data_IF_036179854188
#
_entry.id   IF_036179854188
#
_cell.length_a   1.000
_cell.length_b   1.000
_cell.length_c   1.000
_cell.angle_alpha   90.00
_cell.angle_beta   90.00
_cell.angle_gamma   90.00
#
_symmetry.space_group_name_H-M   'P 1'
#
loop_
_entity.id
_entity.type
_entity.pdbx_description
1 polymer ?
#
# COMPACT_ATOMS: atom_id res chain seq x y z
N UNK A 1 -12.70 -13.20 -18.08
CA UNK A 1 -12.69 -12.23 -17.73
C UNK A 1 -11.93 -12.19 -16.41
N UNK A 2 -11.07 -10.94 -15.96
CA UNK A 2 -10.79 -11.02 -14.29
C UNK A 2 -10.89 -10.34 -13.41
N UNK A 3 -12.72 -9.91 -13.87
CA UNK A 3 -12.84 -9.20 -12.68
C UNK A 3 -12.74 -10.18 -11.40
N UNK A 4 -12.87 -9.44 -10.31
CA UNK A 4 -12.81 -9.89 -9.01
C UNK A 4 -13.41 -8.91 -7.38
N UNK A 5 -14.14 -10.47 -6.92
CA UNK A 5 -14.44 -9.56 -5.35
C UNK A 5 -13.48 -9.68 -4.18
N UNK A 6 -13.28 -8.59 -3.67
CA UNK A 6 -11.97 -8.64 -2.72
C UNK A 6 -12.76 -9.41 -1.47
N UNK A 7 -12.00 -10.59 -1.52
CA UNK A 7 -12.53 -11.23 -0.32
C UNK A 7 -11.44 -11.66 0.60
N UNK A 8 -10.04 -11.44 0.32
CA UNK A 8 -8.75 -11.64 1.21
C UNK A 8 -7.70 -11.01 0.75
N UNK A 9 -7.40 -10.03 1.08
CA UNK A 9 -5.67 -9.43 0.17
C UNK A 9 -4.73 -10.41 1.06
N UNK A 10 -3.82 -10.08 0.38
CA UNK A 10 -2.48 -10.55 1.20
C UNK A 10 -1.64 -9.33 1.46
N UNK A 11 -1.01 -9.42 2.49
CA UNK A 11 -0.36 -8.22 3.22
C UNK A 11 0.80 -8.35 4.05
N UNK A 12 1.94 -8.26 3.37
CA UNK A 12 3.52 -8.54 3.97
C UNK A 12 4.31 -7.49 4.21
N UNK A 13 4.08 -7.01 5.79
CA UNK A 13 5.03 -5.76 6.31
C UNK A 13 6.38 -6.42 6.55
N UNK A 14 7.29 -6.00 5.77
CA UNK A 14 8.89 -6.52 6.42
C UNK A 14 8.69 -7.67 6.92
N UNK A 15 8.71 -8.70 6.05
CA UNK A 15 8.23 -10.27 6.09
C UNK A 15 7.19 -10.64 6.98
N UNK A 16 6.69 -9.70 7.67
CA UNK A 16 5.54 -10.34 8.11
C UNK A 16 4.40 -10.03 8.21
N UNK A 17 3.72 -11.07 7.53
CA UNK A 17 2.16 -11.60 7.17
C UNK A 17 1.08 -11.20 8.63
N UNK A 18 0.61 -10.19 7.96
CA UNK A 18 -0.15 -8.89 8.42
C UNK A 18 -1.82 -9.58 8.27
N UNK A 19 -1.73 -10.32 7.23
CA UNK A 19 -3.01 -10.84 5.80
C UNK A 19 -4.60 -10.66 6.92
N UNK A 20 -4.02 -11.79 8.32
CA UNK A 20 -5.38 -12.05 8.78
C UNK A 20 -6.10 -11.26 9.90
N UNK A 21 -5.27 -9.86 9.76
CA UNK A 21 -6.19 -8.32 10.97
C UNK A 21 -6.52 -7.61 8.82
N UNK A 22 -6.40 -7.70 7.93
CA UNK A 22 -6.59 -6.98 7.21
C UNK A 22 -7.86 -6.96 6.85
N UNK A 23 -8.95 -5.53 7.15
CA UNK A 23 -10.52 -4.95 6.72
C UNK A 23 -10.12 -4.39 5.22
N UNK A 24 -9.04 -3.89 4.56
CA UNK A 24 -9.07 -3.09 3.53
C UNK A 24 -7.82 -2.78 3.21
N UNK A 25 -7.43 -2.71 1.80
CA UNK A 25 -5.72 -2.21 1.29
C UNK A 25 -6.21 -1.14 -0.08
N UNK A 26 -5.59 0.00 0.05
CA UNK A 26 -5.78 0.40 -1.02
C UNK A 26 -3.76 0.67 -1.79
N UNK A 27 -4.07 0.23 -2.99
CA UNK A 27 -2.52 0.68 -3.13
C UNK A 27 -2.81 1.80 -4.30
N UNK A 28 -1.91 2.95 -4.51
CA UNK A 28 -2.27 3.74 -5.75
C UNK A 28 -0.76 4.10 -6.06
N UNK A 29 -0.78 4.39 -7.60
CA UNK A 29 -0.04 4.06 -8.33
C UNK A 29 0.17 5.14 -9.21
N UNK A 30 0.85 6.40 -9.15
CA UNK A 30 0.65 7.74 -9.85
C UNK A 30 1.93 8.34 -10.18
N UNK A 31 1.87 9.03 -11.33
CA UNK A 31 2.55 9.53 -11.91
C UNK A 31 2.56 11.19 -12.28
N UNK A 32 3.30 12.19 -11.92
CA UNK A 32 3.29 13.43 -12.15
C UNK A 32 2.88 13.83 -13.69
N UNK A 33 2.34 14.87 -13.93
CA UNK A 33 2.18 15.11 -15.21
C UNK A 33 2.45 16.45 -15.62
N UNK A 34 3.35 16.94 -16.34
CA UNK A 34 4.26 17.74 -16.42
C UNK A 34 3.86 18.77 -17.92
N UNK A 35 3.76 19.72 -17.81
CA UNK A 35 2.73 20.45 -18.93
C UNK A 35 3.77 20.71 -19.97
N UNK A 36 3.72 20.27 -21.03
CA UNK A 36 4.69 20.54 -22.37
C UNK A 36 4.52 21.64 -23.23
N UNK A 37 2.96 22.17 -23.48
CA UNK A 37 2.56 23.18 -24.10
C UNK A 37 3.57 24.21 -24.18
N UNK A 38 3.87 24.59 -25.46
CA UNK A 38 4.60 25.74 -25.64
C UNK A 38 3.45 26.68 -26.58
N UNK A 39 4.42 28.04 -26.81
CA UNK A 39 3.78 28.46 -27.33
C UNK A 39 3.71 28.23 -29.00
N UNK A 40 2.55 28.55 -29.67
CA UNK A 40 2.17 27.85 -30.65
C UNK A 40 0.53 28.00 -30.98
N UNK A 41 0.22 27.88 -32.08
CA UNK A 41 -0.97 27.63 -32.80
C UNK A 41 -2.00 26.14 -32.56
N UNK A 42 -1.77 25.66 -31.53
CA UNK A 42 -2.44 24.77 -30.75
C UNK A 42 -3.47 25.38 -30.05
N UNK A 43 -4.63 25.22 -30.05
CA UNK A 43 -5.53 25.26 -28.40
C UNK A 43 -5.79 24.28 -28.05
N UNK A 44 -4.95 23.35 -27.90
CA UNK A 44 -5.07 22.19 -26.71
C UNK A 44 -4.26 22.22 -26.17
N UNK A 45 -3.94 21.83 -24.86
CA UNK A 45 -2.93 21.35 -23.96
C UNK A 45 -2.15 20.26 -24.01
N UNK A 46 -0.82 20.06 -23.97
CA UNK A 46 0.11 18.62 -23.83
C UNK A 46 0.80 18.19 -22.66
N UNK A 47 0.67 17.19 -22.32
CA UNK A 47 1.78 16.52 -21.17
C UNK A 47 2.77 15.52 -21.16
N UNK A 48 3.51 15.21 -20.39
CA UNK A 48 4.25 14.22 -20.68
C UNK A 48 4.40 13.41 -18.63
N UNK A 49 4.83 12.57 -18.52
CA UNK A 49 4.68 11.89 -17.74
C UNK A 49 6.03 12.09 -17.07
N UNK A 50 5.66 12.23 -15.76
CA UNK A 50 6.83 12.84 -14.80
C UNK A 50 7.54 11.93 -13.63
N UNK A 51 7.68 12.25 -12.74
CA UNK A 51 7.94 11.06 -11.43
C UNK A 51 7.08 10.70 -11.65
N UNK A 52 7.47 9.11 -10.75
CA UNK A 52 6.10 8.01 -10.32
C UNK A 52 6.28 7.92 -8.51
N UNK A 53 5.06 7.96 -8.26
CA UNK A 53 4.86 7.54 -6.58
C UNK A 53 3.77 6.38 -6.38
N UNK A 54 4.08 6.12 -5.54
CA UNK A 54 3.20 5.26 -4.76
C UNK A 54 2.77 5.11 -3.37
N UNK A 55 1.67 4.45 -2.80
CA UNK A 55 1.70 4.69 -1.38
C UNK A 55 0.52 3.31 -1.05
N UNK A 56 0.65 3.10 0.26
CA UNK A 56 -0.30 1.51 0.48
C UNK A 56 -0.98 1.87 1.86
N UNK A 57 -2.58 2.38 2.00
CA UNK A 57 -3.34 2.68 2.63
C UNK A 57 -3.86 1.12 3.35
N UNK A 58 -3.55 0.48 4.36
CA UNK A 58 -4.08 -0.02 4.97
C UNK A 58 -5.17 -0.24 6.39
N UNK A 59 -6.40 -1.00 6.19
CA UNK A 59 -7.02 -0.89 7.84
C UNK A 59 -6.63 -2.07 8.15
N UNK A 60 -6.42 -1.73 9.35
CA UNK A 60 -5.71 -3.25 10.22
C UNK A 60 -7.10 -3.12 11.36
N UNK A 61 -7.50 -4.54 11.97
CA UNK A 61 -7.98 -5.12 12.78
C UNK A 61 -6.60 -4.85 14.25
N UNK A 62 -6.98 -3.60 14.69
CA UNK A 62 -5.41 -3.74 16.07
C UNK A 62 -5.22 -4.90 16.74
N UNK A 63 -4.31 -4.96 17.15
CA UNK A 63 -3.90 -6.53 18.11
C UNK A 63 -2.74 -5.65 18.37
N UNK A 64 -2.59 -5.98 20.19
CA UNK A 64 -1.54 -5.90 20.56
C UNK A 64 -0.44 -7.14 21.20
N UNK A 65 -0.72 -8.44 20.74
CA UNK A 65 0.15 -9.56 20.61
C UNK A 65 0.80 -9.71 20.15
N UNK A 66 2.20 -10.69 20.25
CA UNK A 66 3.74 -10.99 20.04
C UNK A 66 3.41 -11.25 18.31
N UNK A 67 4.35 -10.27 17.72
CA UNK A 67 3.73 -10.43 15.87
C UNK A 67 3.11 -10.47 15.53
N UNK A 68 2.09 -9.39 15.81
CA UNK A 68 0.85 -8.68 15.33
C UNK A 68 1.01 -7.18 14.95
N UNK A 69 -0.03 -6.51 14.60
CA UNK A 69 0.27 -5.32 14.55
C UNK A 69 0.99 -4.58 15.30
N UNK A 70 0.31 -4.41 16.58
CA UNK A 70 1.40 -3.15 17.48
C UNK A 70 3.13 -3.40 17.23
N UNK A 71 3.02 -4.62 17.81
CA UNK A 71 4.27 -5.14 17.37
C UNK A 71 5.14 -5.24 16.73
N UNK A 72 4.87 -5.26 15.00
CA UNK A 72 5.09 -4.83 13.52
C UNK A 72 5.47 -3.50 13.84
N UNK A 73 4.49 -2.63 13.59
CA UNK A 73 4.40 -1.19 12.98
C UNK A 73 4.96 -0.54 14.08
N UNK A 74 4.86 -0.65 15.59
CA UNK A 74 5.44 0.23 16.44
C UNK A 74 6.99 0.03 16.21
N UNK A 75 7.93 -0.85 15.95
CA UNK A 75 9.45 -0.54 15.42
C UNK A 75 9.54 -0.04 14.14
N UNK A 76 8.37 -0.25 13.46
CA UNK A 76 8.80 0.52 11.99
C UNK A 76 8.51 2.48 11.52
N UNK A 77 7.61 2.96 12.71
CA UNK A 77 7.62 4.25 12.27
C UNK A 77 8.88 5.02 12.85
N UNK A 78 9.18 5.91 11.66
CA UNK A 78 10.78 6.56 12.14
C UNK A 78 11.72 5.67 11.77
N UNK A 79 11.72 4.60 11.14
CA UNK A 79 12.58 3.69 11.27
C UNK A 79 12.88 3.98 9.84
N UNK A 80 14.01 3.24 9.01
CA UNK A 80 14.69 3.40 7.71
C UNK A 80 13.34 2.17 6.99
N UNK A 81 13.99 2.56 5.36
CA UNK A 81 12.93 1.96 4.49
C UNK A 81 12.83 0.80 4.76
N UNK A 82 12.05 -0.11 4.35
CA UNK A 82 11.41 -1.85 4.52
C UNK A 82 10.59 -2.25 3.46
N UNK A 83 10.49 -3.10 3.30
CA UNK A 83 9.94 -3.96 2.06
C UNK A 83 7.96 -4.23 2.80
N UNK A 84 7.36 -3.95 1.68
CA UNK A 84 5.69 -4.41 1.68
C UNK A 84 5.65 -5.18 0.46
N UNK A 85 4.95 -5.86 0.46
CA UNK A 85 3.67 -6.50 -0.38
C UNK A 85 2.36 -6.34 -0.16
N UNK A 86 1.85 -6.71 -1.07
CA UNK A 86 0.31 -6.75 -1.29
C UNK A 86 -0.42 -7.35 -2.69
N UNK A 87 -0.86 -8.02 -2.17
CA UNK A 87 -1.47 -9.18 -3.69
C UNK A 87 -3.12 -8.98 -3.63
N UNK A 88 -3.88 -9.13 -4.67
CA UNK A 88 -5.33 -9.08 -4.69
C UNK A 88 -5.84 -10.14 -3.80
N UNK A 89 -5.06 -11.46 -3.75
CA UNK A 89 -5.75 -12.96 -2.61
C UNK A 89 -4.79 -12.99 -2.04
N UNK A 90 -4.89 -13.84 -0.89
CA UNK A 90 -4.32 -14.67 -0.78
C UNK A 90 -3.67 -16.09 -1.48
N UNK A 91 -2.68 -16.04 -1.83
CA UNK A 91 -1.90 -17.40 -1.93
C UNK A 91 -0.60 -17.21 -2.65
N UNK A 92 -0.20 -18.23 -3.94
CA UNK A 92 0.87 -17.50 -4.52
C UNK A 92 0.83 -16.64 -5.70
N UNK A 93 2.11 -15.93 -5.98
CA UNK A 93 1.69 -15.00 -6.90
C UNK A 93 1.34 -15.52 -8.39
N UNK A 94 0.74 -15.57 -8.95
CA UNK A 94 0.61 -15.92 -10.60
C UNK A 94 0.09 -14.69 -11.37
N UNK A 95 -0.42 -14.70 -12.81
CA UNK A 95 -0.56 -13.84 -13.67
C UNK A 95 -2.30 -13.23 -13.37
N UNK A 96 -2.74 -13.92 -12.85
CA UNK A 96 -3.54 -13.39 -11.69
C UNK A 96 -4.23 -12.48 -10.19
N UNK A 97 -3.12 -12.96 -9.83
CA UNK A 97 -2.64 -12.94 -8.55
C UNK A 97 -1.34 -12.05 -8.53
N UNK A 98 -0.91 -10.83 -8.94
CA UNK A 98 0.22 -10.78 -9.21
C UNK A 98 0.77 -9.87 -7.86
N UNK A 99 1.86 -10.03 -7.52
CA UNK A 99 2.60 -8.99 -5.81
C UNK A 99 3.05 -7.98 -6.56
N UNK A 100 2.59 -7.03 -5.47
CA UNK A 100 3.54 -5.26 -6.04
C UNK A 100 4.46 -5.77 -4.59
N UNK A 101 5.33 -4.91 -5.20
CA UNK A 101 6.21 -5.05 -3.96
C UNK A 101 6.93 -3.89 -4.24
N UNK A 102 7.91 -3.49 -2.85
CA UNK A 102 8.81 -2.51 -3.07
C UNK A 102 9.29 -1.92 -1.70
N UNK A 103 9.61 -1.14 -1.70
CA UNK A 103 10.82 -0.40 -0.28
C UNK A 103 9.71 1.03 0.16
N UNK A 104 8.94 0.80 1.46
CA UNK A 104 8.26 2.12 2.21
C UNK A 104 8.68 2.52 3.16
N UNK A 105 8.03 3.49 3.58
CA UNK A 105 8.46 3.96 5.08
C UNK A 105 7.05 4.17 5.65
N UNK A 106 7.17 4.22 6.99
CA UNK A 106 5.77 3.92 7.83
C UNK A 106 5.50 5.25 8.03
N UNK A 107 4.53 6.33 7.86
CA UNK A 107 4.33 7.48 8.16
C UNK A 107 3.55 7.97 8.80
N UNK A 108 2.16 7.32 8.91
CA UNK A 108 1.03 7.44 9.92
C UNK A 108 0.92 5.59 10.53
N UNK A 109 0.32 6.20 11.67
CA UNK A 109 0.03 4.80 12.57
C UNK A 109 -0.78 5.39 13.45
N UNK A 110 -1.92 5.14 13.99
CA UNK A 110 -2.94 5.54 14.74
C UNK A 110 -2.79 4.38 15.55
N UNK A 111 -2.15 4.37 16.87
CA UNK A 111 -2.12 3.10 17.62
C UNK A 111 -3.34 2.70 18.59
N UNK A 112 -4.20 3.99 18.69
CA UNK A 112 -5.53 3.67 19.36
C UNK A 112 -6.48 4.34 18.55
N UNK A 113 -7.44 3.56 18.18
CA UNK A 113 -8.19 4.51 17.54
C UNK A 113 -9.47 3.56 18.02
N UNK A 114 -10.92 4.24 17.72
CA UNK A 114 -11.89 3.66 17.63
C UNK A 114 -12.80 4.09 19.39
N UNK A 115 -14.32 4.25 19.69
CA UNK A 115 -14.90 4.45 21.12
C UNK A 115 -15.62 3.21 21.15
N UNK A 116 -15.68 3.43 22.57
CA UNK A 116 -16.43 2.18 23.70
C UNK A 116 -16.94 1.29 23.11
N UNK A 117 -16.78 -0.19 22.74
CA UNK A 117 -17.73 -0.72 21.86
C UNK A 117 -17.53 -0.91 20.68
N UNK A 118 -16.46 -0.34 20.00
CA UNK A 118 -16.19 -0.51 18.52
C UNK A 118 -14.95 -1.51 18.68
N UNK A 119 -15.00 -2.45 17.35
CA UNK A 119 -13.76 -2.99 17.08
C UNK A 119 -12.75 -1.64 17.11
N UNK A 120 -11.77 -2.18 17.79
CA UNK A 120 -10.19 -1.55 17.55
C UNK A 120 -9.47 -1.79 15.81
N UNK A 121 -9.89 -0.79 15.30
CA UNK A 121 -8.89 -0.58 13.54
C UNK A 121 -8.53 0.93 13.75
N UNK A 122 -7.32 0.13 13.26
CA UNK A 122 -5.96 1.28 12.97
C UNK A 122 -6.21 1.54 10.97
N UNK A 123 -5.87 2.72 10.44
CA UNK A 123 -5.82 3.34 9.12
C UNK A 123 -4.47 3.45 9.16
N UNK A 124 -3.49 2.59 8.53
CA UNK A 124 -2.07 3.13 8.53
C UNK A 124 -1.54 3.04 7.20
N UNK A 125 -0.73 4.54 6.67
CA UNK A 125 -0.16 4.49 5.25
C UNK A 125 1.24 4.71 5.65
N UNK A 126 1.78 3.76 4.57
CA UNK A 126 2.52 3.34 3.92
C UNK A 126 3.38 4.41 2.80
N UNK A 127 4.45 5.14 2.82
CA UNK A 127 4.46 5.68 1.18
C UNK A 127 5.65 5.07 1.01
N UNK A 128 5.52 4.71 -0.26
CA UNK A 128 6.61 4.34 -1.38
C UNK A 128 7.82 4.98 -1.72
N UNK A 129 8.90 4.14 -1.57
CA UNK A 129 9.88 5.28 -1.68
C UNK A 129 10.97 4.34 -2.68
N UNK A 130 11.12 4.80 -3.95
CA UNK A 130 11.56 4.50 -5.13
C UNK A 130 10.43 3.61 -5.82
N UNK A 131 10.86 2.34 -7.03
CA UNK A 131 10.08 1.67 -7.59
C UNK A 131 8.49 1.22 -7.19
N UNK A 132 7.97 0.40 -7.78
CA UNK A 132 6.98 -0.64 -7.08
C UNK A 132 7.14 -1.56 -8.28
N UNK A 133 7.25 -2.65 -7.84
CA UNK A 133 7.36 -4.06 -8.91
C UNK A 133 6.20 -4.59 -8.90
N UNK A 134 5.64 -5.61 -10.06
CA UNK A 134 4.99 -6.21 -10.22
C UNK A 134 5.34 -7.52 -10.33
N UNK A 135 4.93 -8.12 -9.72
CA UNK A 135 5.47 -9.83 -9.79
C UNK A 135 4.33 -10.70 -9.99
N UNK A 136 4.83 -11.59 -11.15
CA UNK A 136 3.88 -12.65 -11.48
C UNK A 136 4.12 -13.79 -10.88
N UNK A 137 5.11 -13.86 -10.55
CA UNK A 137 5.80 -15.55 -10.42
C UNK A 137 6.65 -15.35 -8.76
#
# INVERSE_FOLDING_TARGET
MATYVVSGEYCLVNTVDLSDHVTEVTLTYEADAVETTAMGTTAAKSFIAGLTSWKVDVDFQQDFAAAKIDATLTTLIGAAAFAIEVRPATGNRSTTNPGYNGNCILTSYPILAGAKGDLAKTRVTFQGTGALARSTA
#
